data_IF_892139544039
#
_entry.id   IF_892139544039
#
_cell.length_a   1.000
_cell.length_b   1.000
_cell.length_c   1.000
_cell.angle_alpha   90.00
_cell.angle_beta   90.00
_cell.angle_gamma   90.00
#
_symmetry.space_group_name_H-M   'P 1'
#
loop_
_entity.id
_entity.type
_entity.pdbx_description
1 polymer ?
#
# COMPACT_ATOMS: atom_id res chain seq x y z
N UNK A 1 -14.85 68.98 36.62
CA UNK A 1 -14.77 67.53 36.60
C UNK A 1 -13.56 66.70 35.70
N UNK A 2 -12.95 66.16 36.18
CA UNK A 2 -11.59 65.73 35.14
C UNK A 2 -12.28 64.18 34.99
N UNK A 3 -12.68 64.33 33.75
CA UNK A 3 -12.94 63.25 33.02
C UNK A 3 -11.68 61.53 33.24
N UNK A 4 -11.70 60.38 33.52
CA UNK A 4 -10.71 59.81 33.48
C UNK A 4 -10.39 58.89 32.05
N UNK A 5 -9.50 58.54 31.79
CA UNK A 5 -9.21 58.42 30.60
C UNK A 5 -9.44 56.51 30.44
N UNK A 6 -11.00 55.84 30.15
CA UNK A 6 -11.03 54.86 30.05
C UNK A 6 -10.54 54.09 29.09
N UNK A 7 -9.35 54.72 28.25
CA UNK A 7 -8.60 54.44 27.15
C UNK A 7 -7.58 52.99 27.71
N UNK A 8 -6.88 53.94 28.67
CA UNK A 8 -5.66 53.12 29.61
C UNK A 8 -5.64 51.79 29.98
N UNK A 9 -7.18 51.49 30.82
CA UNK A 9 -7.42 50.95 31.63
C UNK A 9 -8.06 49.43 31.05
N UNK A 10 -8.39 49.64 29.89
CA UNK A 10 -8.37 48.32 29.08
C UNK A 10 -7.60 47.85 27.93
N UNK A 11 -6.24 48.61 27.89
CA UNK A 11 -5.01 48.14 27.33
C UNK A 11 -3.96 47.72 27.99
N UNK A 12 -4.30 47.56 29.78
CA UNK A 12 -3.69 47.30 30.62
C UNK A 12 -4.45 45.91 30.90
N UNK A 13 -5.45 45.86 31.05
CA UNK A 13 -5.82 44.53 31.17
C UNK A 13 -5.73 43.66 30.09
N UNK A 14 -5.94 44.03 28.63
CA UNK A 14 -5.40 43.12 27.49
C UNK A 14 -4.18 42.71 27.65
N UNK A 15 -3.09 43.53 28.53
CA UNK A 15 -1.73 43.20 28.20
C UNK A 15 -1.70 41.97 29.52
N UNK A 16 -2.32 42.39 30.60
CA UNK A 16 -2.03 41.24 31.51
C UNK A 16 -3.02 40.15 31.32
N UNK A 17 -4.15 39.80 30.47
CA UNK A 17 -4.26 38.77 29.94
C UNK A 17 -3.98 37.83 28.83
N UNK A 18 -2.80 38.57 28.30
CA UNK A 18 -2.42 37.89 27.39
C UNK A 18 -0.92 37.30 28.07
N UNK A 19 -0.33 38.04 29.22
CA UNK A 19 0.46 37.71 29.70
C UNK A 19 0.40 36.03 30.77
N UNK A 20 -1.14 36.17 31.36
CA UNK A 20 -1.13 35.22 31.84
C UNK A 20 -1.63 33.81 31.24
N UNK A 21 -1.92 34.31 29.48
CA UNK A 21 -1.78 33.22 28.22
C UNK A 21 -0.67 32.76 28.24
N UNK A 22 0.60 33.14 28.11
CA UNK A 22 1.51 32.95 27.58
C UNK A 22 2.66 32.10 29.07
N UNK A 23 2.30 32.55 30.35
CA UNK A 23 2.43 31.45 31.46
C UNK A 23 2.45 30.42 31.97
N UNK A 24 1.21 30.20 30.79
CA UNK A 24 0.75 28.42 30.90
C UNK A 24 1.28 27.38 29.84
N UNK A 25 2.51 27.91 29.18
CA UNK A 25 3.10 26.84 29.01
C UNK A 25 4.59 26.30 29.51
N UNK A 26 4.70 27.17 30.65
CA UNK A 26 6.25 26.77 31.57
C UNK A 26 5.47 25.81 33.06
N UNK A 27 4.39 26.07 33.46
CA UNK A 27 3.98 25.29 34.52
C UNK A 27 3.66 23.35 34.56
N UNK A 28 3.42 23.36 33.64
CA UNK A 28 3.12 21.86 33.34
C UNK A 28 4.81 20.97 34.22
N UNK A 29 4.63 20.19 34.94
CA UNK A 29 5.27 19.49 35.98
C UNK A 29 5.95 18.55 34.60
N UNK A 30 7.01 18.59 34.85
CA UNK A 30 8.47 17.44 33.67
C UNK A 30 7.82 15.84 33.97
N UNK A 31 6.70 15.52 32.95
CA UNK A 31 6.81 14.06 33.65
C UNK A 31 7.95 13.32 33.84
N UNK A 32 7.99 13.11 34.77
CA UNK A 32 9.19 11.74 35.85
C UNK A 32 8.79 10.89 35.07
N UNK A 33 10.24 10.97 34.04
CA UNK A 33 10.89 9.28 33.59
C UNK A 33 10.57 8.13 34.31
N UNK A 34 10.34 7.27 35.15
CA UNK A 34 10.05 6.74 36.07
C UNK A 34 11.31 5.31 35.16
N UNK A 35 11.16 5.17 33.81
CA UNK A 35 12.21 4.25 33.25
C UNK A 35 13.52 4.86 33.51
N UNK A 36 13.93 6.22 34.17
CA UNK A 36 15.32 6.48 34.10
C UNK A 36 16.20 5.27 34.79
N UNK A 37 17.24 4.73 33.60
CA UNK A 37 18.43 4.14 35.17
C UNK A 37 17.60 2.82 34.67
N UNK A 38 16.41 2.35 34.19
CA UNK A 38 16.41 0.88 33.61
C UNK A 38 17.17 -0.07 32.09
N UNK A 39 17.52 -1.13 32.57
CA UNK A 39 18.33 -1.74 31.41
C UNK A 39 17.22 -1.90 30.03
N UNK A 40 18.79 -2.23 29.25
CA UNK A 40 17.58 -2.32 28.01
C UNK A 40 16.90 -3.66 28.20
N UNK A 41 17.34 -4.59 28.54
CA UNK A 41 16.29 -6.04 29.09
C UNK A 41 15.10 -5.74 29.78
N UNK A 42 15.35 -5.16 30.97
CA UNK A 42 13.90 -4.39 31.59
C UNK A 42 13.15 -3.91 30.77
N UNK A 43 13.17 -2.33 29.74
CA UNK A 43 12.57 -1.62 29.46
C UNK A 43 11.97 -2.78 27.86
N UNK A 44 12.17 -3.78 27.35
CA UNK A 44 12.02 -4.76 26.31
C UNK A 44 11.19 -5.66 27.15
N UNK A 45 11.49 -6.25 28.82
CA UNK A 45 10.36 -6.60 28.73
C UNK A 45 9.22 -6.01 29.19
N UNK A 46 9.24 -5.29 29.38
CA UNK A 46 8.09 -3.76 29.72
C UNK A 46 7.31 -3.74 28.28
N UNK A 47 8.07 -3.69 27.28
CA UNK A 47 7.46 -3.64 26.21
C UNK A 47 6.42 -4.77 25.69
N UNK A 48 7.20 -5.86 26.03
CA UNK A 48 7.23 -7.30 25.12
C UNK A 48 5.20 -7.48 26.28
N UNK A 49 5.04 -7.23 27.35
CA UNK A 49 3.81 -7.30 28.40
C UNK A 49 3.29 -6.36 27.41
N UNK A 50 3.64 -4.93 27.89
CA UNK A 50 2.41 -4.37 27.03
C UNK A 50 1.98 -4.60 25.60
N UNK A 51 2.70 -5.03 24.65
CA UNK A 51 2.44 -5.83 23.62
C UNK A 51 1.09 -7.44 23.47
N UNK A 52 1.97 -7.80 24.61
CA UNK A 52 1.10 -8.99 24.75
C UNK A 52 -0.45 -8.52 25.78
N UNK A 53 -0.46 -7.54 26.04
CA UNK A 53 -1.79 -6.98 26.56
C UNK A 53 -2.28 -5.80 25.78
N UNK A 54 -2.04 -5.74 24.52
CA UNK A 54 -2.24 -4.96 24.01
C UNK A 54 -2.56 -3.33 23.57
N UNK A 55 -1.86 -2.97 24.98
CA UNK A 55 -0.89 -1.88 25.09
C UNK A 55 -0.05 -1.21 23.99
N UNK A 56 -0.16 -1.15 22.36
CA UNK A 56 0.60 -0.98 21.37
C UNK A 56 1.77 0.41 21.54
N UNK A 57 0.93 1.32 22.42
CA UNK A 57 1.44 2.69 22.58
C UNK A 57 2.48 2.99 23.54
N UNK A 58 1.81 2.09 24.42
CA UNK A 58 2.82 2.14 26.17
C UNK A 58 4.28 1.29 25.48
N UNK A 59 4.26 0.50 24.25
CA UNK A 59 5.04 -0.83 23.95
C UNK A 59 5.81 -0.23 23.39
N UNK A 60 5.43 0.82 22.07
CA UNK A 60 6.07 1.53 21.42
C UNK A 60 7.27 2.80 22.47
N UNK A 61 6.79 3.19 22.80
CA UNK A 61 7.55 3.96 23.90
C UNK A 61 8.70 3.37 24.99
N UNK A 62 8.87 2.20 25.46
CA UNK A 62 9.59 1.28 25.41
C UNK A 62 10.82 1.26 24.85
N UNK A 63 10.01 0.65 23.43
CA UNK A 63 11.01 0.34 22.27
C UNK A 63 11.64 1.87 21.77
N UNK A 64 11.15 3.07 21.60
CA UNK A 64 11.78 3.89 21.46
C UNK A 64 12.86 4.50 22.33
N UNK A 65 12.68 4.00 23.66
CA UNK A 65 13.60 4.47 24.63
C UNK A 65 14.63 3.40 24.52
N UNK A 66 14.53 2.18 24.31
CA UNK A 66 15.78 0.94 24.20
C UNK A 66 16.52 1.98 22.74
N UNK A 67 15.82 2.33 21.53
CA UNK A 67 16.46 2.66 20.27
C UNK A 67 17.15 4.27 20.81
N UNK A 68 16.83 4.56 21.59
CA UNK A 68 17.57 6.32 22.06
C UNK A 68 18.70 5.73 22.84
N UNK A 69 18.49 4.87 24.18
CA UNK A 69 19.45 5.39 25.40
C UNK A 69 20.64 3.58 25.10
N UNK A 70 19.97 2.76 24.17
CA UNK A 70 20.53 1.34 24.10
C UNK A 70 20.91 1.42 22.37
N UNK A 71 21.42 1.72 20.97
CA UNK A 71 21.59 2.19 19.96
C UNK A 71 21.58 0.72 18.86
N UNK A 72 22.57 -0.31 20.33
CA UNK A 72 23.18 -1.63 19.74
C UNK A 72 23.17 -2.75 20.52
N UNK A 73 22.98 -3.76 19.68
CA UNK A 73 22.58 -4.85 20.17
C UNK A 73 21.75 -5.24 20.19
N UNK A 74 21.78 -6.94 20.73
CA UNK A 74 20.13 -7.80 20.27
C UNK A 74 19.18 -7.15 20.79
N UNK A 75 19.05 -6.07 21.85
CA UNK A 75 17.62 -6.11 21.91
C UNK A 75 17.48 -4.66 21.28
N UNK A 76 17.94 -3.83 20.86
CA UNK A 76 18.10 -2.41 20.21
C UNK A 76 17.83 -2.81 18.87
N UNK A 77 17.90 -4.16 17.68
CA UNK A 77 17.86 -4.74 16.79
C UNK A 77 16.01 -5.15 16.73
N UNK A 78 15.97 -6.44 17.93
CA UNK A 78 14.73 -6.90 18.40
C UNK A 78 13.01 -5.51 18.37
N UNK A 79 13.85 -4.69 19.43
CA UNK A 79 13.22 -3.54 19.21
C UNK A 79 12.81 -2.55 18.15
N UNK A 80 13.34 -2.62 17.07
CA UNK A 80 13.15 -2.11 15.58
C UNK A 80 12.44 -3.28 14.59
N UNK A 81 12.71 -4.57 15.04
CA UNK A 81 11.48 -5.94 14.42
C UNK A 81 10.59 -5.57 14.95
N UNK A 82 10.01 -4.79 16.09
CA UNK A 82 8.85 -5.03 16.54
C UNK A 82 8.01 -3.63 16.79
N UNK A 83 8.74 -3.06 16.17
CA UNK A 83 8.30 -1.42 16.15
C UNK A 83 7.40 -1.28 14.62
N UNK A 84 8.34 -2.05 13.66
CA UNK A 84 7.50 -2.38 12.57
C UNK A 84 6.34 -2.95 12.70
N UNK A 85 6.19 -4.53 13.66
CA UNK A 85 5.06 -5.32 13.36
C UNK A 85 3.62 -4.32 14.39
N UNK A 86 4.54 -3.54 15.41
CA UNK A 86 3.51 -2.69 16.05
C UNK A 86 2.61 -1.29 15.23
N UNK A 87 3.29 -0.79 14.56
CA UNK A 87 2.93 0.08 13.54
C UNK A 87 2.16 -0.63 12.37
N UNK A 88 2.63 -1.43 12.03
CA UNK A 88 1.63 -2.38 11.05
C UNK A 88 -0.09 -2.96 11.89
N UNK A 89 0.56 -3.29 13.15
CA UNK A 89 -1.16 -3.64 13.75
C UNK A 89 -1.93 -2.32 13.89
N UNK A 90 -1.41 -0.94 14.19
CA UNK A 90 -2.11 -0.04 14.45
C UNK A 90 -2.18 0.74 13.42
N UNK A 91 -2.09 0.00 12.18
CA UNK A 91 -2.91 0.97 10.99
C UNK A 91 -1.79 1.79 10.80
N UNK A 92 -0.85 2.11 10.62
CA UNK A 92 0.16 3.14 10.80
C UNK A 92 1.37 2.80 9.76
N UNK A 93 0.55 2.65 8.03
CA UNK A 93 1.67 1.80 7.19
C UNK A 93 2.68 3.04 6.84
N UNK A 94 3.00 4.04 6.90
CA UNK A 94 4.02 4.50 6.11
C UNK A 94 4.99 4.72 7.71
N UNK A 95 4.24 4.50 8.75
CA UNK A 95 5.65 4.46 10.03
C UNK A 95 6.05 2.82 9.93
N UNK A 96 5.49 2.45 9.98
CA UNK A 96 5.63 0.94 9.55
C UNK A 96 6.55 0.73 8.25
N UNK A 97 6.47 1.33 7.01
CA UNK A 97 7.02 1.12 5.94
C UNK A 97 8.85 1.92 6.17
N UNK A 98 8.62 3.02 6.87
CA UNK A 98 9.85 3.92 7.49
C UNK A 98 10.56 3.26 8.47
N UNK A 99 9.90 2.19 9.52
CA UNK A 99 10.76 1.65 10.45
C UNK A 99 11.19 0.52 9.54
N UNK A 100 11.23 -0.40 8.62
CA UNK A 100 11.27 -1.43 7.73
C UNK A 100 12.38 -0.86 7.03
N UNK A 101 12.05 0.17 6.01
CA UNK A 101 13.49 0.68 5.74
C UNK A 101 14.94 0.90 6.39
N UNK A 102 14.25 1.47 7.17
CA UNK A 102 15.81 1.91 8.33
C UNK A 102 16.56 0.44 8.64
N UNK A 103 15.64 -0.33 9.37
CA UNK A 103 16.20 -1.88 9.65
C UNK A 103 16.88 -2.41 8.84
N UNK A 104 16.22 -2.26 7.49
CA UNK A 104 16.97 -3.04 6.58
C UNK A 104 18.39 -2.23 5.95
N UNK A 105 18.22 -0.99 6.49
CA UNK A 105 19.45 -0.22 5.84
C UNK A 105 20.61 -0.26 7.07
N UNK A 106 20.12 -0.37 8.08
CA UNK A 106 20.99 -0.30 9.42
C UNK A 106 21.43 -1.83 9.81
N UNK A 107 20.60 -2.38 9.61
CA UNK A 107 21.11 -4.65 9.46
C UNK A 107 20.91 -5.37 8.25
N UNK A 108 21.39 -5.03 7.02
CA UNK A 108 21.48 -5.88 6.37
C UNK A 108 21.80 -7.46 6.37
N UNK A 109 22.54 -7.82 7.04
CA UNK A 109 22.99 -8.91 7.59
C UNK A 109 22.42 -9.43 8.73
N UNK A 110 21.70 -9.12 8.90
CA UNK A 110 20.28 -9.73 10.20
C UNK A 110 19.63 -10.82 9.46
N UNK A 111 19.68 -12.12 10.74
CA UNK A 111 18.65 -13.07 10.23
C UNK A 111 17.71 -12.98 9.88
N UNK A 112 16.67 -11.82 10.42
CA UNK A 112 15.49 -11.63 10.20
C UNK A 112 15.26 -10.41 9.10
N UNK A 113 16.57 -9.83 8.69
CA UNK A 113 16.36 -9.18 7.38
C UNK A 113 14.92 -9.15 6.48
N UNK A 114 14.85 -10.43 5.87
CA UNK A 114 13.58 -11.10 5.42
C UNK A 114 12.26 -10.81 5.72
N UNK A 115 12.13 -10.50 6.84
CA UNK A 115 10.87 -10.49 7.76
C UNK A 115 10.98 -8.57 7.59
N UNK A 116 11.36 -7.92 7.81
CA UNK A 116 11.07 -6.48 7.26
C UNK A 116 10.95 -6.06 5.70
N UNK A 117 11.25 -6.65 4.76
CA UNK A 117 11.20 -7.02 3.52
C UNK A 117 10.00 -7.42 3.13
N UNK A 118 9.51 -8.62 4.26
CA UNK A 118 7.95 -8.98 3.84
C UNK A 118 7.20 -7.88 4.31
N UNK A 119 7.36 -7.44 5.56
CA UNK A 119 6.12 -6.68 5.95
C UNK A 119 6.15 -5.32 5.29
N UNK A 120 7.12 -5.12 4.41
CA UNK A 120 6.80 -3.59 3.50
C UNK A 120 6.10 -4.25 2.53
N UNK A 121 5.93 -5.32 2.17
CA UNK A 121 4.92 -5.73 1.08
C UNK A 121 3.38 -6.10 1.56
N UNK A 122 3.67 -6.27 2.67
CA UNK A 122 2.21 -6.56 3.64
C UNK A 122 1.48 -5.15 3.74
N UNK A 123 2.27 -4.50 4.17
CA UNK A 123 1.59 -3.35 4.86
C UNK A 123 1.07 -2.56 3.75
N UNK A 124 1.87 -2.53 2.30
CA UNK A 124 1.18 -1.86 1.11
C UNK A 124 -0.03 -2.67 0.34
N UNK A 125 0.19 -3.91 0.95
CA UNK A 125 -0.45 -5.16 0.67
C UNK A 125 -2.22 -5.24 1.02
N UNK A 126 -1.97 -4.71 2.13
CA UNK A 126 -3.21 -4.39 3.06
C UNK A 126 -3.88 -3.14 2.67
N UNK A 127 -3.25 -1.92 2.20
CA UNK A 127 -3.53 -0.94 2.22
C UNK A 127 -4.44 -0.94 0.55
N UNK A 128 -3.89 -1.92 -0.05
CA UNK A 128 -4.08 -2.42 -2.06
C UNK A 128 -5.66 -2.95 -1.83
N UNK A 129 -5.83 -3.85 -0.55
CA UNK A 129 -6.95 -4.71 -0.33
C UNK A 129 -8.39 -3.73 -0.47
N UNK A 130 -8.03 -2.34 0.04
CA UNK A 130 -9.49 -1.46 -0.07
C UNK A 130 -10.19 -1.55 -1.46
N UNK A 131 -8.95 -1.72 -2.76
CA UNK A 131 -9.13 -1.60 -3.86
C UNK A 131 -10.30 -2.67 -4.75
N UNK A 132 -10.59 -3.95 -4.14
CA UNK A 132 -11.33 -4.97 -4.46
C UNK A 132 -12.93 -4.51 -3.74
N UNK A 133 -12.49 -3.76 -3.27
CA UNK A 133 -14.61 -4.17 -2.31
C UNK A 133 -14.66 -2.74 -3.26
N UNK A 134 -13.70 -2.01 -4.17
CA UNK A 134 -14.21 -0.98 -4.81
C UNK A 134 -14.09 -1.35 -6.93
N UNK A 135 -14.36 -2.68 -7.10
CA UNK A 135 -14.23 -3.01 -8.54
C UNK A 135 -16.01 -2.56 -9.13
N UNK A 136 -16.68 -1.56 -8.51
CA UNK A 136 -17.44 -1.00 -8.79
C UNK A 136 -17.38 0.50 -9.61
N UNK A 137 -18.07 1.05 -10.61
CA UNK A 137 -17.65 1.86 -11.41
C UNK A 137 -17.61 2.81 -11.25
N UNK A 138 -18.34 3.56 -10.12
CA UNK A 138 -18.28 4.88 -8.97
C UNK A 138 -17.17 6.05 -8.73
N UNK A 139 -15.83 5.29 -8.49
CA UNK A 139 -15.13 5.57 -7.83
C UNK A 139 -13.57 6.20 -8.70
N UNK A 140 -13.58 5.97 -9.67
CA UNK A 140 -12.25 6.07 -10.17
C UNK A 140 -10.99 6.72 -9.81
N UNK A 141 -11.54 7.65 -8.96
CA UNK A 141 -10.38 8.63 -8.39
C UNK A 141 -9.94 7.94 -6.70
N UNK A 142 -10.57 7.09 -6.60
CA UNK A 142 -9.96 6.27 -5.22
C UNK A 142 -9.99 4.61 -5.26
N UNK A 143 -9.15 4.29 -6.95
CA UNK A 143 -8.87 3.18 -6.61
C UNK A 143 -7.10 3.18 -7.08
N UNK A 144 -6.49 3.08 -6.21
CA UNK A 144 -4.72 3.44 -6.01
C UNK A 144 -4.54 1.86 -6.54
N UNK A 145 -4.06 2.22 -7.59
CA UNK A 145 -3.35 0.90 -8.36
C UNK A 145 -2.11 0.85 -8.16
N UNK A 146 -1.68 2.16 -7.48
CA UNK A 146 0.28 2.19 -7.28
C UNK A 146 0.68 1.59 -6.23
N UNK A 147 -0.33 1.85 -4.91
CA UNK A 147 -0.15 0.94 -3.54
C UNK A 147 -0.22 -0.47 -4.07
N UNK A 148 -1.03 -1.05 -4.90
CA UNK A 148 -0.82 -2.57 -5.36
C UNK A 148 0.43 -2.75 -6.27
N UNK A 149 0.72 -1.79 -7.17
CA UNK A 149 1.88 -2.50 -7.76
C UNK A 149 3.87 -1.80 -6.95
N UNK A 150 3.20 -1.12 -5.72
CA UNK A 150 4.26 -1.05 -4.84
C UNK A 150 4.18 -2.78 -4.15
N UNK A 151 3.49 -2.48 -3.62
CA UNK A 151 3.19 -4.08 -2.53
C UNK A 151 3.78 -5.15 -3.39
N UNK A 152 3.39 -5.34 -4.88
CA UNK A 152 4.03 -6.60 -6.31
C UNK A 152 5.60 -6.24 -6.39
N UNK A 153 5.94 -5.30 -6.19
CA UNK A 153 7.88 -4.86 -5.80
C UNK A 153 7.94 -5.10 -5.11
N UNK A 154 7.46 -5.10 -3.36
CA UNK A 154 8.31 -5.01 -2.40
C UNK A 154 8.33 -6.77 -2.15
N UNK A 155 7.14 -6.99 -2.75
CA UNK A 155 7.20 -9.05 -2.28
C UNK A 155 8.54 -9.43 -3.61
N UNK A 156 8.14 -9.11 -4.87
CA UNK A 156 9.45 -9.15 -5.76
C UNK A 156 10.77 -9.95 -5.37
N UNK A 157 10.88 -7.61 -4.59
CA UNK A 157 12.22 -7.75 -3.83
C UNK A 157 12.50 -8.63 -3.00
N UNK A 158 11.78 -9.39 -1.72
CA UNK A 158 11.87 -10.35 -1.18
C UNK A 158 12.11 -11.18 -2.08
N UNK A 159 11.22 -11.71 -2.47
CA UNK A 159 11.35 -12.94 -3.28
C UNK A 159 12.75 -13.31 -3.89
N UNK A 160 13.29 -12.51 -4.51
CA UNK A 160 14.65 -12.12 -5.03
C UNK A 160 16.03 -12.41 -4.44
N UNK A 161 15.89 -11.54 -3.30
CA UNK A 161 16.93 -11.62 -2.26
C UNK A 161 16.55 -13.05 -1.54
N UNK A 162 15.91 -13.34 -1.05
CA UNK A 162 15.95 -14.16 0.14
C UNK A 162 14.36 -15.21 0.04
N UNK A 163 14.93 -15.65 -1.71
CA UNK A 163 13.97 -16.89 -2.08
C UNK A 163 13.66 -18.24 -1.24
N UNK A 164 14.47 -18.69 -0.44
CA UNK A 164 14.87 -20.01 0.90
C UNK A 164 13.78 -18.97 2.01
N UNK A 165 13.56 -17.50 2.19
CA UNK A 165 12.62 -17.48 3.35
C UNK A 165 11.36 -18.34 3.71
N UNK A 166 11.30 -18.48 4.44
CA UNK A 166 9.64 -18.61 5.22
C UNK A 166 8.80 -18.20 5.15
N UNK A 167 8.62 -16.86 4.31
CA UNK A 167 7.74 -15.98 3.81
C UNK A 167 7.38 -15.80 2.26
N UNK A 168 9.34 -16.35 1.46
CA UNK A 168 8.55 -16.08 -0.01
C UNK A 168 7.39 -17.29 -0.62
N UNK A 169 7.08 -18.27 0.06
CA UNK A 169 5.71 -18.87 -0.41
C UNK A 169 4.46 -18.10 -0.41
N UNK A 170 4.04 -17.18 0.69
CA UNK A 170 3.11 -16.40 0.93
C UNK A 170 3.47 -15.11 0.30
N UNK A 171 4.41 -14.56 0.24
CA UNK A 171 4.80 -13.50 -0.95
C UNK A 171 4.52 -13.88 -2.36
N UNK A 172 5.07 -14.39 -2.87
CA UNK A 172 4.34 -15.26 -3.93
C UNK A 172 3.14 -15.60 -4.44
N UNK A 173 2.63 -15.96 -3.58
CA UNK A 173 0.88 -15.90 -3.45
C UNK A 173 0.47 -14.83 -3.59
N UNK A 174 0.70 -13.42 -2.95
CA UNK A 174 0.38 -12.42 -2.94
C UNK A 174 0.49 -11.45 -3.94
N UNK A 175 1.86 -12.05 -4.68
CA UNK A 175 2.36 -11.26 -5.90
C UNK A 175 1.17 -11.64 -6.69
N UNK A 176 0.71 -13.22 -7.16
CA UNK A 176 0.33 -13.99 -8.03
C UNK A 176 -1.29 -13.41 -8.28
N UNK A 177 -1.78 -13.02 -6.99
CA UNK A 177 -3.00 -12.03 -6.53
C UNK A 177 -2.93 -10.59 -7.03
N UNK A 178 -2.13 -10.23 -6.49
CA UNK A 178 -1.82 -8.63 -7.16
C UNK A 178 -1.60 -8.26 -8.48
N UNK A 179 -1.31 -9.47 -9.35
CA UNK A 179 -1.00 -9.48 -10.71
C UNK A 179 -2.21 -9.73 -11.43
N UNK A 180 -2.48 -10.55 -10.78
CA UNK A 180 -4.20 -11.01 -11.55
C UNK A 180 -5.37 -9.98 -11.19
N UNK A 181 -5.28 -8.93 -10.12
CA UNK A 181 -5.93 -8.10 -9.61
C UNK A 181 -5.94 -7.11 -10.29
N UNK A 182 -4.47 -6.52 -10.81
CA UNK A 182 -4.02 -5.07 -11.67
C UNK A 182 -4.43 -5.63 -13.07
N UNK A 183 -4.60 -6.84 -13.73
CA UNK A 183 -5.06 -7.39 -15.22
C UNK A 183 -6.53 -7.30 -14.82
N UNK A 184 -7.14 -7.87 -14.25
CA UNK A 184 -8.55 -7.30 -13.91
C UNK A 184 -9.42 -6.10 -14.13
N UNK A 185 -8.37 -5.18 -13.33
CA UNK A 185 -8.89 -4.03 -13.54
C UNK A 185 -8.51 -3.33 -14.55
N UNK A 186 -7.62 -3.32 -15.47
CA UNK A 186 -6.98 -2.53 -16.76
C UNK A 186 -8.14 -3.27 -17.65
N UNK A 187 -8.80 -4.63 -17.77
CA UNK A 187 -9.97 -5.40 -18.14
C UNK A 187 -11.22 -4.58 -17.97
N UNK A 188 -11.22 -4.38 -16.60
CA UNK A 188 -12.71 -3.36 -15.93
C UNK A 188 -12.53 -1.85 -17.07
N UNK A 189 -11.67 -1.23 -17.43
CA UNK A 189 -11.49 -0.42 -17.91
C UNK A 189 -11.85 0.01 -19.24
N UNK A 190 -10.94 -1.31 -19.98
CA UNK A 190 -11.13 -1.89 -21.54
C UNK A 190 -12.46 -1.94 -21.69
N UNK A 191 -13.26 -2.06 -21.10
CA UNK A 191 -14.67 -2.75 -21.37
C UNK A 191 -15.47 -1.36 -21.05
N UNK A 192 -15.34 -0.40 -20.13
CA UNK A 192 -15.46 1.52 -20.24
C UNK A 192 -15.67 2.00 -21.80
N UNK A 193 -13.88 1.70 -22.10
CA UNK A 193 -14.45 2.32 -23.58
C UNK A 193 -14.82 1.61 -24.41
N UNK A 194 -14.94 0.51 -24.14
CA UNK A 194 -15.79 -0.53 -25.67
C UNK A 194 -17.25 -0.29 -25.19
N UNK A 195 -17.31 0.02 -24.07
CA UNK A 195 -19.04 0.56 -24.49
C UNK A 195 -19.42 1.22 -24.74
N UNK A 196 -18.42 2.53 -24.59
CA UNK A 196 -18.37 4.19 -25.20
C UNK A 196 -18.14 4.38 -26.70
N UNK A 197 -18.10 3.28 -27.09
CA UNK A 197 -17.45 3.06 -28.37
C UNK A 197 -15.82 3.99 -28.90
N UNK A 198 -15.18 4.45 -27.52
CA UNK A 198 -13.87 4.65 -27.64
C UNK A 198 -12.85 3.12 -27.87
N UNK A 199 -12.98 2.89 -28.90
CA UNK A 199 -12.68 1.58 -29.98
C UNK A 199 -11.20 1.43 -29.43
N UNK A 200 -10.06 2.90 -29.64
CA UNK A 200 -8.86 2.56 -29.75
C UNK A 200 -8.20 2.54 -28.14
N UNK A 201 -8.99 3.43 -26.93
CA UNK A 201 -8.87 3.49 -25.72
C UNK A 201 -9.13 2.17 -25.45
N UNK A 202 -9.76 1.06 -25.62
CA UNK A 202 -10.39 -0.19 -25.19
C UNK A 202 -9.10 -0.82 -25.94
N UNK A 203 -8.60 -1.05 -27.07
CA UNK A 203 -7.73 -1.78 -27.14
C UNK A 203 -6.21 -1.68 -26.20
N UNK A 204 -5.60 -0.09 -26.11
CA UNK A 204 -4.82 -0.11 -26.13
C UNK A 204 -4.68 -0.47 -24.44
N UNK A 205 -5.50 -0.54 -23.84
CA UNK A 205 -6.01 -1.25 -22.38
C UNK A 205 -5.35 -2.70 -22.55
N UNK A 206 -6.26 -3.21 -23.57
CA UNK A 206 -6.17 -4.96 -23.73
C UNK A 206 -5.04 -4.92 -24.01
N UNK A 207 -4.13 -4.48 -24.86
CA UNK A 207 -2.50 -4.56 -25.43
C UNK A 207 -1.79 -4.54 -23.82
N UNK A 208 -2.36 -3.37 -23.32
CA UNK A 208 -1.48 -3.07 -22.10
C UNK A 208 -1.53 -4.42 -21.00
N UNK A 209 -2.41 -4.97 -20.88
CA UNK A 209 -2.73 -6.65 -20.35
C UNK A 209 -2.03 -7.20 -20.81
N UNK A 210 -1.75 -7.56 -21.93
CA UNK A 210 -1.04 -8.68 -23.08
C UNK A 210 0.92 -8.81 -22.97
N UNK A 211 1.14 -7.46 -22.49
CA UNK A 211 2.80 -6.61 -22.65
C UNK A 211 2.66 -7.02 -21.17
N UNK A 212 1.88 -6.82 -20.26
CA UNK A 212 2.86 -6.45 -18.80
C UNK A 212 2.57 -7.58 -17.65
N UNK A 213 0.89 -8.31 -18.33
CA UNK A 213 -0.08 -9.31 -16.90
C UNK A 213 -0.06 -9.99 -18.44
N UNK A 214 1.16 -10.79 -18.80
CA UNK A 214 0.73 -11.95 -19.58
C UNK A 214 0.69 -13.62 -18.27
N UNK A 215 -0.15 -14.20 -19.01
CA UNK A 215 -0.48 -15.66 -17.94
C UNK A 215 -1.04 -15.06 -16.88
N UNK A 216 -1.69 -14.21 -16.66
CA UNK A 216 -3.38 -13.65 -15.97
C UNK A 216 -4.60 -14.51 -16.69
N UNK A 217 -5.15 -14.71 -15.88
CA UNK A 217 -6.98 -15.07 -16.21
C UNK A 217 -7.31 -14.09 -17.56
N UNK A 218 -6.95 -12.65 -17.14
CA UNK A 218 -7.45 -11.51 -17.94
C UNK A 218 -6.88 -11.76 -19.30
N UNK A 219 -5.65 -12.47 -19.98
CA UNK A 219 -5.27 -12.54 -21.39
C UNK A 219 -6.39 -12.92 -22.37
N UNK A 220 -7.08 -13.81 -21.77
CA UNK A 220 -8.54 -14.26 -22.54
C UNK A 220 -9.20 -12.96 -23.16
N UNK A 221 -9.71 -12.49 -22.13
CA UNK A 221 -10.74 -11.29 -22.13
C UNK A 221 -10.11 -9.96 -22.87
N UNK A 222 -8.92 -9.94 -22.71
CA UNK A 222 -8.10 -8.83 -23.58
C UNK A 222 -8.15 -9.03 -25.31
N UNK A 223 -7.78 -10.26 -25.23
CA UNK A 223 -8.10 -10.42 -26.55
C UNK A 223 -9.24 -10.67 -27.50
N UNK A 224 -9.97 -10.48 -26.69
CA UNK A 224 -11.64 -10.91 -26.93
C UNK A 224 -12.32 -9.27 -27.14
N UNK A 225 -11.73 -8.40 -26.41
CA UNK A 225 -11.68 -7.04 -26.38
C UNK A 225 -11.38 -6.53 -27.59
N UNK A 226 -10.03 -6.83 -28.02
CA UNK A 226 -9.26 -6.12 -28.91
C UNK A 226 -9.85 -6.80 -30.39
N UNK A 227 -10.39 -7.98 -30.03
CA UNK A 227 -11.19 -8.17 -31.54
C UNK A 227 -12.80 -7.51 -31.48
N UNK A 228 -13.15 -7.43 -30.78
CA UNK A 228 -14.46 -7.03 -31.15
C UNK A 228 -14.23 -5.31 -31.40
N UNK A 229 -13.52 -4.78 -30.78
CA UNK A 229 -12.77 -3.35 -30.82
C UNK A 229 -12.59 -2.86 -32.20
N UNK A 230 -11.16 -3.77 -32.77
CA UNK A 230 -11.02 -3.88 -34.34
C UNK A 230 -11.87 -4.00 -35.29
N UNK A 231 -12.67 -5.10 -35.00
CA UNK A 231 -13.96 -5.45 -35.91
C UNK A 231 -14.96 -3.83 -36.29
N UNK A 232 -15.03 -3.53 -34.91
CA UNK A 232 -16.26 -1.90 -34.74
C UNK A 232 -15.14 -0.69 -35.74
N UNK A 233 -13.88 -0.79 -35.40
CA UNK A 233 -13.64 -0.27 -36.42
C UNK A 233 -12.88 -0.40 -37.89
N UNK A 234 -13.67 -1.38 -38.17
CA UNK A 234 -13.37 -1.96 -39.75
C UNK A 234 -11.98 -2.04 -40.03
N UNK A 235 -11.11 -2.55 -39.30
CA UNK A 235 -9.98 -3.55 -39.10
C UNK A 235 -9.95 -5.13 -39.78
N UNK A 236 -10.52 -5.17 -40.49
CA UNK A 236 -10.52 -7.12 -40.58
C UNK A 236 -9.37 -7.88 -40.21
N UNK A 237 -8.66 -7.53 -40.64
CA UNK A 237 -7.24 -7.95 -40.40
C UNK A 237 -6.91 -8.17 -39.10
N UNK A 238 -7.06 -7.28 -38.23
CA UNK A 238 -6.48 -7.46 -36.78
C UNK A 238 -7.29 -8.10 -35.97
N UNK A 239 -8.48 -7.83 -36.42
CA UNK A 239 -9.82 -8.36 -35.67
C UNK A 239 -9.30 -10.33 -36.16
N UNK A 240 -9.23 -10.70 -36.93
CA UNK A 240 -8.90 -12.02 -37.33
C UNK A 240 -8.06 -12.67 -37.00
N UNK A 241 -6.97 -11.64 -36.58
CA UNK A 241 -5.22 -11.93 -36.33
C UNK A 241 -5.41 -12.31 -34.63
N UNK A 242 -6.18 -11.54 -33.85
CA UNK A 242 -6.55 -11.39 -32.42
C UNK A 242 -7.67 -12.41 -32.13
N UNK A 243 -8.47 -12.87 -32.80
CA UNK A 243 -9.34 -13.76 -32.82
C UNK A 243 -8.48 -15.45 -32.59
N UNK A 244 -7.73 -15.59 -33.46
CA UNK A 244 -7.10 -16.70 -34.02
C UNK A 244 -6.14 -17.04 -32.66
N UNK A 245 -5.43 -16.02 -32.25
CA UNK A 245 -4.64 -16.17 -30.93
C UNK A 245 -5.61 -16.50 -29.73
N UNK A 246 -6.86 -15.76 -29.84
CA UNK A 246 -7.73 -16.48 -28.65
C UNK A 246 -8.58 -17.58 -28.97
N UNK A 247 -9.11 -18.47 -30.37
CA UNK A 247 -8.85 -20.22 -30.28
C UNK A 247 -8.11 -20.72 -29.85
N UNK A 248 -6.96 -20.39 -30.11
CA UNK A 248 -5.19 -21.13 -30.19
C UNK A 248 -5.52 -21.73 -28.69
N UNK A 249 -5.40 -20.64 -28.07
CA UNK A 249 -5.36 -20.52 -26.71
C UNK A 249 -5.78 -21.00 -25.61
N UNK A 250 -7.03 -19.84 -26.27
CA UNK A 250 -8.32 -20.22 -25.34
C UNK A 250 -9.81 -20.75 -25.24
N UNK A 251 -9.66 -21.63 -26.02
CA UNK A 251 -10.58 -22.64 -27.13
C UNK A 251 -11.93 -22.85 -26.42
N UNK A 252 -12.34 -22.80 -24.97
CA UNK A 252 -13.25 -22.72 -23.97
C UNK A 252 -13.67 -21.44 -23.90
N UNK A 253 -13.09 -20.33 -24.59
CA UNK A 253 -13.47 -18.79 -24.18
C UNK A 253 -14.85 -18.52 -24.48
N UNK A 254 -16.03 -18.19 -23.67
CA UNK A 254 -17.43 -17.77 -24.00
C UNK A 254 -17.35 -17.33 -24.99
N UNK A 255 -16.70 -15.95 -25.22
CA UNK A 255 -16.74 -15.22 -26.26
C UNK A 255 -16.77 -15.55 -27.54
N UNK A 256 -16.00 -17.08 -28.05
CA UNK A 256 -15.79 -16.84 -29.22
C UNK A 256 -16.89 -17.17 -30.41
N UNK A 257 -18.22 -17.95 -29.62
CA UNK A 257 -19.37 -17.63 -31.15
C UNK A 257 -19.47 -16.40 -31.15
N UNK A 258 -19.86 -15.26 -30.42
CA UNK A 258 -20.16 -13.55 -30.57
C UNK A 258 -18.81 -13.35 -31.48
N UNK A 259 -18.02 -13.25 -31.23
CA UNK A 259 -16.74 -12.69 -31.84
C UNK A 259 -16.53 -13.37 -33.59
N UNK A 260 -16.57 -14.70 -33.65
CA UNK A 260 -16.62 -15.40 -34.79
C UNK A 260 -17.77 -14.86 -36.40
N UNK A 261 -19.01 -14.43 -35.48
CA UNK A 261 -19.69 -13.68 -36.12
C UNK A 261 -19.46 -12.44 -36.47
N UNK A 262 -19.39 -11.52 -35.37
CA UNK A 262 -19.05 -10.44 -35.84
C UNK A 262 -17.77 -9.97 -36.84
N UNK A 263 -16.83 -10.81 -36.89
CA UNK A 263 -15.16 -11.22 -37.36
C UNK A 263 -15.84 -11.14 -38.83
N UNK A 264 -16.67 -12.18 -38.61
CA UNK A 264 -17.06 -12.70 -40.33
C UNK A 264 -18.26 -11.69 -41.18
N UNK A 265 -18.93 -11.11 -40.44
CA UNK A 265 -19.92 -9.73 -40.89
C UNK A 265 -19.15 -8.89 -41.20
N UNK A 266 -17.66 -8.74 -40.88
CA UNK A 266 -17.09 -7.12 -40.68
C UNK A 266 -16.21 -7.11 -42.18
N UNK A 267 -16.08 -8.42 -43.07
CA UNK A 267 -15.22 -8.73 -44.17
C UNK A 267 -16.16 -9.21 -45.07
#
# INVERSE_FOLDING_TARGET
MPSTPKFLIGRVLTGLLVAVLLAGCSLLPDKIDETKGWSAQRLYSEAKDSMNNGNYQTALEYLDKIQARYPFGRYAQQAQLDTIFIQYRDSEPDAAIAAADRFIKANPRHPYVDYAYYMKGLVNFQRSNTLLDRLAPSDRDKTDTGTARQSYNDFAELVRKFPDSRYAKDARQRMQFLHNSLAAYEINVANYYLKRSAYVAAVNRATYVLETYARTPSVAAALSIMTEAYAKMGMPQLAADSLRVLERNYPQSPDLPKLNALVKGAG
#
